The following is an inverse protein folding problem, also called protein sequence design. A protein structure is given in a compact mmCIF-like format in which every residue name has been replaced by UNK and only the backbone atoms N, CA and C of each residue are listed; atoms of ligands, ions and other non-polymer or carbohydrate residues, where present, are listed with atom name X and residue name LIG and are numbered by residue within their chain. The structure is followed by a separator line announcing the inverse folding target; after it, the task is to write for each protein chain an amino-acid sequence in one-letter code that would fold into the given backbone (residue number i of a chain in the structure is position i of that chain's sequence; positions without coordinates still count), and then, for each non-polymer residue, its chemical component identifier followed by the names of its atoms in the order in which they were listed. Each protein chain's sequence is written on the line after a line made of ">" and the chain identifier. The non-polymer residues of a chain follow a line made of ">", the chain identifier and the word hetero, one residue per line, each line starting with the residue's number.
data_IF_854857766924
#
_entry.id   IF_854857766924
#
_cell.length_a   1.000
_cell.length_b   1.000
_cell.length_c   1.000
_cell.angle_alpha   90.00
_cell.angle_beta   90.00
_cell.angle_gamma   90.00
#
_symmetry.space_group_name_H-M   'P 1'
#
loop_
_entity.id
_entity.type
_entity.pdbx_description
1 polymer ?
#
# COMPACT_ATOMS: atom_id res chain seq x y z
N UNK A 1 -38.90 -11.45 10.68
CA UNK A 1 -37.61 -11.31 9.26
C UNK A 1 -36.83 -12.40 10.16
N UNK A 2 -36.24 -13.48 10.60
CA UNK A 2 -34.73 -13.75 11.28
C UNK A 2 -33.79 -13.97 9.90
N UNK A 3 -33.37 -13.08 9.69
CA UNK A 3 -31.86 -13.05 9.11
C UNK A 3 -30.86 -14.24 9.73
N UNK A 4 -31.32 -15.46 8.94
CA UNK A 4 -30.55 -16.74 9.74
C UNK A 4 -29.04 -16.22 9.45
N UNK A 5 -28.05 -15.88 10.46
CA UNK A 5 -26.56 -15.77 9.85
C UNK A 5 -25.78 -16.80 9.45
N UNK A 6 -25.46 -16.24 8.22
CA UNK A 6 -24.81 -16.91 7.15
C UNK A 6 -24.37 -17.98 7.73
N UNK A 7 -24.02 -19.24 7.74
CA UNK A 7 -23.39 -20.30 8.30
C UNK A 7 -22.12 -20.46 7.36
N UNK A 8 -21.16 -19.75 8.52
CA UNK A 8 -19.50 -19.56 7.85
C UNK A 8 -18.99 -20.87 8.07
N UNK A 9 -19.16 -21.01 6.78
CA UNK A 9 -18.12 -22.56 6.01
C UNK A 9 -16.40 -22.71 6.64
N UNK A 10 -16.80 -23.94 7.86
CA UNK A 10 -15.45 -23.78 8.67
C UNK A 10 -14.15 -23.93 7.45
N UNK A 11 -14.44 -24.01 6.31
CA UNK A 11 -12.86 -24.65 5.04
C UNK A 11 -12.33 -23.16 4.23
N UNK A 12 -13.84 -21.81 4.97
CA UNK A 12 -13.54 -20.49 4.64
C UNK A 12 -12.14 -19.73 5.57
N UNK A 13 -12.64 -20.16 6.59
CA UNK A 13 -11.66 -19.78 8.08
C UNK A 13 -10.35 -20.57 7.53
N UNK A 14 -10.52 -22.48 7.48
CA UNK A 14 -8.74 -22.59 7.77
C UNK A 14 -8.16 -21.84 6.31
N UNK A 15 -8.84 -21.81 5.15
CA UNK A 15 -8.42 -21.01 3.45
C UNK A 15 -7.73 -19.29 4.43
N UNK A 16 -8.43 -18.58 5.13
CA UNK A 16 -8.48 -17.54 5.16
C UNK A 16 -6.98 -17.55 6.42
N UNK A 17 -7.20 -18.32 7.33
CA UNK A 17 -6.19 -18.46 8.36
C UNK A 17 -4.58 -18.50 7.83
N UNK A 18 -4.88 -20.29 7.29
CA UNK A 18 -3.54 -20.22 6.06
C UNK A 18 -3.03 -19.21 5.50
N UNK A 19 -3.49 -18.20 4.42
CA UNK A 19 -3.24 -16.93 3.90
C UNK A 19 -2.52 -16.19 4.68
N UNK A 20 -3.14 -15.50 5.70
CA UNK A 20 -2.57 -14.95 6.76
C UNK A 20 -1.69 -15.45 7.39
N UNK A 21 -1.70 -16.01 7.83
CA UNK A 21 0.27 -16.66 8.24
C UNK A 21 0.99 -16.58 7.33
N UNK A 22 0.97 -16.93 5.96
CA UNK A 22 2.00 -16.95 4.82
C UNK A 22 2.16 -15.78 4.46
N UNK A 23 1.27 -14.69 4.86
CA UNK A 23 1.56 -13.23 4.39
C UNK A 23 2.11 -13.02 5.66
N UNK A 24 1.45 -13.14 6.98
CA UNK A 24 2.59 -12.69 8.34
C UNK A 24 4.27 -12.95 7.93
N UNK A 25 4.50 -14.36 7.54
CA UNK A 25 5.73 -15.08 7.29
C UNK A 25 6.58 -14.50 6.16
N UNK A 26 5.87 -14.40 5.14
CA UNK A 26 6.84 -13.28 3.59
C UNK A 26 6.71 -11.97 4.14
N UNK A 27 5.96 -11.45 5.18
CA UNK A 27 6.25 -9.54 5.60
C UNK A 27 6.87 -9.04 6.60
N UNK A 28 7.15 -10.45 7.56
CA UNK A 28 7.96 -10.37 8.60
C UNK A 28 9.35 -11.12 8.04
N UNK A 29 9.60 -12.03 7.01
CA UNK A 29 10.59 -12.30 6.53
C UNK A 29 11.64 -10.97 6.25
N UNK A 30 10.87 -10.32 5.15
CA UNK A 30 11.29 -9.49 4.21
C UNK A 30 11.72 -8.45 5.04
N UNK A 31 10.88 -8.06 5.97
CA UNK A 31 11.08 -6.75 6.92
C UNK A 31 12.22 -7.42 7.92
N UNK A 32 12.57 -8.27 8.51
CA UNK A 32 13.47 -8.95 9.06
C UNK A 32 15.11 -9.19 8.76
N UNK A 33 15.28 -9.07 7.74
CA UNK A 33 15.92 -9.01 6.15
C UNK A 33 16.59 -7.62 6.32
N UNK A 34 15.73 -6.73 6.46
CA UNK A 34 16.69 -5.24 6.68
C UNK A 34 16.92 -4.84 8.12
N UNK A 35 16.67 -5.41 9.59
CA UNK A 35 16.81 -5.48 10.57
C UNK A 35 18.05 -5.70 10.83
N UNK A 36 18.79 -6.11 9.80
CA UNK A 36 20.20 -6.48 9.96
C UNK A 36 21.06 -5.28 9.53
N UNK A 37 20.83 -4.49 8.72
CA UNK A 37 21.31 -3.54 8.08
C UNK A 37 21.86 -2.70 9.23
N UNK A 38 20.71 -2.60 10.53
CA UNK A 38 20.62 -1.49 11.60
C UNK A 38 20.90 0.13 11.15
N UNK A 39 19.66 0.22 10.47
CA UNK A 39 19.71 1.72 9.80
C UNK A 39 18.06 1.54 9.59
N UNK A 40 17.37 2.86 10.78
CA UNK A 40 16.27 2.75 10.68
C UNK A 40 15.49 2.85 9.58
N UNK A 41 16.26 3.92 8.63
CA UNK A 41 15.43 4.22 7.23
C UNK A 41 15.47 3.08 6.29
N UNK A 42 16.00 1.84 6.30
CA UNK A 42 16.20 0.98 5.40
C UNK A 42 14.70 -0.24 6.03
N UNK A 43 14.85 -0.15 7.33
CA UNK A 43 14.10 -1.31 8.43
C UNK A 43 12.39 -0.43 7.40
N UNK A 44 12.12 0.82 8.04
CA UNK A 44 11.10 1.56 7.30
C UNK A 44 11.04 1.71 6.07
N UNK A 45 11.76 1.46 4.81
CA UNK A 45 11.45 1.47 3.46
C UNK A 45 11.54 0.11 3.19
N UNK A 46 12.06 -0.86 3.73
CA UNK A 46 11.71 -2.76 3.72
C UNK A 46 10.15 -2.56 3.95
N UNK A 47 9.66 -2.33 5.16
CA UNK A 47 7.94 -2.19 5.65
C UNK A 47 7.54 -1.53 5.00
N UNK A 48 7.48 -0.75 3.66
CA UNK A 48 6.57 0.14 3.09
C UNK A 48 6.65 -0.89 1.68
N UNK A 49 7.83 -1.48 1.61
CA UNK A 49 7.67 -2.45 0.19
C UNK A 49 7.18 -3.78 0.19
N UNK A 50 7.46 -4.36 1.58
CA UNK A 50 6.97 -5.36 1.75
C UNK A 50 5.49 -5.39 1.85
N UNK A 51 4.64 -4.14 2.58
CA UNK A 51 3.12 -4.18 2.55
C UNK A 51 2.79 -4.13 0.85
N UNK A 52 3.65 -3.35 0.47
CA UNK A 52 3.33 -2.97 -1.06
C UNK A 52 3.16 -4.18 -1.83
N UNK A 53 3.87 -5.27 -1.52
CA UNK A 53 4.37 -6.77 -2.65
C UNK A 53 3.40 -7.78 -1.78
N UNK A 54 3.25 -7.88 -0.85
CA UNK A 54 2.80 -8.65 -0.03
C UNK A 54 1.27 -8.63 0.02
N UNK A 55 0.43 -7.17 0.20
CA UNK A 55 -0.90 -7.34 0.37
C UNK A 55 -1.87 -7.87 -1.16
N UNK A 56 -1.03 -7.06 -2.22
CA UNK A 56 -1.90 -7.64 -3.48
C UNK A 56 -1.36 -9.23 -3.57
N UNK A 57 -0.64 -9.45 -3.22
CA UNK A 57 -0.54 -11.09 -3.86
C UNK A 57 -1.13 -11.87 -2.92
N UNK A 58 -0.98 -11.09 -1.53
CA UNK A 58 -2.30 -12.40 -0.87
C UNK A 58 -3.54 -11.96 -0.95
N UNK A 59 -4.05 -10.90 -1.65
CA UNK A 59 -5.37 -10.83 -1.60
C UNK A 59 -6.37 -11.34 -3.08
N UNK A 60 -6.81 -12.88 -3.06
CA UNK A 60 -7.07 -13.37 -4.32
C UNK A 60 -8.46 -12.39 -4.76
N UNK A 61 -8.52 -11.96 -6.18
CA UNK A 61 -9.38 -11.03 -6.42
C UNK A 61 -10.89 -11.95 -6.13
N UNK A 62 -11.44 -12.99 -6.24
CA UNK A 62 -11.96 -13.47 -5.50
C UNK A 62 -13.12 -13.65 -4.11
N UNK A 63 -11.77 -13.19 -3.52
CA UNK A 63 -12.34 -13.18 -1.90
C UNK A 63 -13.06 -12.29 -1.32
N UNK A 64 -13.74 -12.41 -0.25
CA UNK A 64 -15.08 -11.42 0.19
C UNK A 64 -14.11 -10.59 0.51
N UNK A 65 -14.96 -8.97 0.35
CA UNK A 65 -14.30 -7.82 1.08
C UNK A 65 -13.75 -8.01 2.99
N UNK A 66 -14.47 -8.74 3.56
CA UNK A 66 -14.01 -9.12 5.12
C UNK A 66 -12.83 -9.55 5.21
N UNK A 67 -12.51 -11.05 3.95
CA UNK A 67 -11.50 -11.67 4.45
C UNK A 67 -10.15 -10.93 3.97
N UNK A 68 -10.53 -9.83 2.16
CA UNK A 68 -9.46 -8.77 2.25
C UNK A 68 -8.65 -8.08 3.71
N UNK A 69 -9.75 -7.52 4.47
CA UNK A 69 -9.85 -6.30 5.41
C UNK A 69 -9.10 -7.29 6.34
N UNK A 70 -9.07 -8.54 6.69
CA UNK A 70 -8.29 -9.36 7.70
C UNK A 70 -6.93 -10.08 7.68
N UNK A 71 -6.94 -10.16 6.10
CA UNK A 71 -5.54 -10.04 5.31
C UNK A 71 -4.74 -8.99 5.78
N UNK A 72 -5.00 -8.27 4.83
CA UNK A 72 -4.78 -6.51 4.98
C UNK A 72 -4.21 -6.17 6.62
N UNK A 73 -5.18 -6.44 7.33
CA UNK A 73 -4.97 -6.02 8.95
C UNK A 73 -3.76 -6.75 9.27
N UNK A 74 -3.90 -7.97 9.54
CA UNK A 74 -2.86 -9.28 9.47
C UNK A 74 -1.50 -8.76 9.96
N UNK A 75 -1.47 -8.33 8.00
CA UNK A 75 -0.01 -8.41 7.24
C UNK A 75 0.39 -6.72 7.59
N UNK A 76 -0.18 -5.79 7.98
CA UNK A 76 0.01 -4.71 8.34
C UNK A 76 0.54 -4.95 9.63
N UNK A 77 -0.14 -5.54 10.78
CA UNK A 77 0.12 -5.59 12.33
C UNK A 77 1.27 -6.36 12.32
N UNK A 78 1.46 -7.18 11.48
CA UNK A 78 2.71 -8.01 11.80
C UNK A 78 4.31 -6.73 10.84
N UNK A 79 4.11 -5.95 9.97
CA UNK A 79 5.13 -5.23 9.77
C UNK A 79 4.93 -4.42 10.54
N UNK A 80 4.32 -3.60 11.27
CA UNK A 80 4.21 -2.27 12.55
C UNK A 80 4.64 -3.19 13.68
N UNK A 81 4.68 -4.62 13.81
CA UNK A 81 5.24 -5.22 14.82
C UNK A 81 7.09 -4.91 14.85
N UNK A 82 7.16 -5.83 13.21
CA UNK A 82 8.92 -5.27 13.33
C UNK A 82 8.91 -3.88 13.57
N UNK A 83 8.55 -2.84 12.89
CA UNK A 83 9.07 -1.39 13.25
C UNK A 83 9.26 -1.04 14.69
N UNK A 84 8.12 -1.80 15.38
CA UNK A 84 8.73 -1.45 17.02
C UNK A 84 9.82 -1.66 16.98
N UNK A 85 11.23 -2.60 16.61
CA UNK A 85 12.50 -2.82 17.35
C UNK A 85 13.14 -1.49 16.41
N UNK A 86 12.74 -0.86 15.93
CA UNK A 86 13.69 0.73 15.57
C UNK A 86 13.78 1.24 16.83
N UNK A 87 15.41 1.53 16.63
CA UNK A 87 15.78 2.69 17.76
C UNK A 87 14.98 4.20 17.49
N UNK A 88 13.96 4.20 17.41
CA UNK A 88 13.15 5.45 17.14
C UNK A 88 12.15 5.77 18.12
N UNK A 89 12.29 6.84 18.37
CA UNK A 89 10.85 8.00 19.13
C UNK A 89 9.41 7.16 19.23
N UNK A 90 8.61 7.19 20.30
CA UNK A 90 7.28 6.44 19.91
C UNK A 90 6.56 7.40 19.02
N UNK A 91 7.06 8.88 18.76
CA UNK A 91 6.20 9.93 17.95
C UNK A 91 6.32 9.78 16.49
N UNK A 92 7.97 9.18 16.13
CA UNK A 92 8.13 8.76 14.67
C UNK A 92 8.27 7.40 14.65
N UNK A 93 7.99 6.26 15.72
CA UNK A 93 7.29 5.24 14.93
C UNK A 93 5.81 5.32 14.93
N UNK A 94 4.92 6.03 15.38
CA UNK A 94 3.77 6.63 15.43
C UNK A 94 3.34 6.98 13.96
N UNK A 95 4.02 8.04 13.32
CA UNK A 95 4.13 8.77 12.19
C UNK A 95 4.48 7.42 11.27
N UNK A 96 5.11 6.91 11.29
CA UNK A 96 5.71 5.41 10.25
C UNK A 96 4.67 4.66 9.90
N UNK A 97 3.93 3.99 11.12
CA UNK A 97 2.78 3.25 10.86
C UNK A 97 1.38 4.25 10.60
N UNK A 98 0.89 5.15 10.84
CA UNK A 98 0.24 5.71 9.98
C UNK A 98 0.51 6.21 8.79
N UNK A 99 1.72 5.96 8.05
CA UNK A 99 2.08 6.14 6.76
C UNK A 99 1.73 5.26 6.06
N UNK A 100 1.91 4.01 6.51
CA UNK A 100 1.78 2.68 6.19
C UNK A 100 0.45 2.09 6.30
N UNK A 101 -0.23 2.84 7.46
CA UNK A 101 -1.22 2.07 6.81
C UNK A 101 -2.32 2.79 6.00
N UNK A 102 -1.96 4.00 5.55
CA UNK A 102 -2.42 4.18 4.54
C UNK A 102 -1.92 3.87 3.30
N UNK A 103 -0.72 3.57 3.68
CA UNK A 103 -0.26 2.41 1.96
C UNK A 103 -1.28 1.31 1.40
N UNK A 104 -1.62 0.81 2.76
CA UNK A 104 -2.23 -0.75 3.43
C UNK A 104 -3.62 -0.24 2.52
N UNK A 105 -4.09 0.37 3.12
CA UNK A 105 -5.32 1.10 2.66
C UNK A 105 -5.30 1.11 1.33
N UNK A 106 -4.29 1.87 0.73
CA UNK A 106 -4.53 2.26 -1.07
C UNK A 106 -4.15 0.69 -1.86
N UNK A 107 -3.61 0.11 -1.02
CA UNK A 107 -3.48 -1.19 -1.66
C UNK A 107 -4.53 -1.96 -1.60
N UNK A 108 -5.38 -2.13 -0.99
CA UNK A 108 -6.48 -2.76 -0.82
C UNK A 108 -7.82 -2.07 -1.72
N UNK A 109 -7.41 -1.06 -1.80
CA UNK A 109 -8.14 0.03 -2.81
C UNK A 109 -7.79 -0.45 -4.09
N UNK A 110 -6.91 -0.25 -4.95
CA UNK A 110 -6.15 -0.70 -5.62
C UNK A 110 -6.51 -1.86 -5.88
N UNK A 111 -6.48 -2.82 -5.25
CA UNK A 111 -6.47 -4.49 -5.86
C UNK A 111 -8.26 -4.77 -5.97
N UNK A 112 -9.46 -4.13 -5.28
CA UNK A 112 -10.22 -3.66 -5.47
C UNK A 112 -11.25 -3.21 -6.59
N UNK A 113 -10.16 -2.66 -6.97
CA UNK A 113 -11.05 -1.80 -8.65
C UNK A 113 -10.04 -2.62 -9.50
N UNK A 114 -8.69 -3.06 -9.90
CA UNK A 114 -8.11 -3.21 -10.93
C UNK A 114 -8.59 -4.77 -10.91
N UNK A 115 -8.79 -5.48 -9.62
CA UNK A 115 -8.52 -7.02 -9.40
C UNK A 115 -7.47 -7.85 -10.35
N UNK A 116 -6.19 -7.43 -10.43
CA UNK A 116 -5.10 -7.59 -11.03
C UNK A 116 -3.99 -7.53 -10.15
N UNK A 117 -3.25 -8.74 -9.34
CA UNK A 117 -2.60 -8.39 -8.29
C UNK A 117 -1.11 -7.47 -8.70
N UNK A 118 -0.64 -8.44 -10.24
CA UNK A 118 0.60 -8.25 -10.31
C UNK A 118 0.59 -6.42 -10.85
N UNK A 119 -0.33 -6.32 -11.56
CA UNK A 119 -0.70 -4.73 -12.09
C UNK A 119 -0.78 -3.51 -11.01
N UNK A 120 -1.43 -3.80 -10.01
CA UNK A 120 -1.22 -3.09 -8.18
C UNK A 120 -0.17 -3.11 -7.96
N UNK A 121 0.93 -4.37 -7.86
CA UNK A 121 2.88 -4.49 -7.86
C UNK A 121 2.95 -3.59 -8.31
N UNK A 122 3.23 -3.92 -9.82
CA UNK A 122 4.28 -3.38 -10.97
C UNK A 122 3.65 -1.72 -10.74
N UNK A 123 2.78 -1.03 -10.63
CA UNK A 123 2.12 0.03 -10.76
C UNK A 123 2.42 0.90 -9.11
N UNK A 124 2.32 -0.05 -8.00
CA UNK A 124 2.99 0.97 -7.05
C UNK A 124 4.63 0.53 -6.52
N UNK A 125 5.25 -0.55 -7.35
CA UNK A 125 6.84 0.09 -7.51
C UNK A 125 7.14 0.68 -8.58
N UNK A 126 6.55 0.86 -9.29
CA UNK A 126 6.79 2.20 -9.92
C UNK A 126 6.52 3.49 -9.58
N UNK A 127 5.53 3.64 -8.89
CA UNK A 127 5.25 5.03 -7.86
C UNK A 127 6.31 4.87 -6.87
N UNK A 128 6.69 3.68 -6.36
CA UNK A 128 7.61 4.03 -4.97
C UNK A 128 8.63 4.74 -5.50
N UNK A 129 9.39 4.04 -6.80
CA UNK A 129 10.40 4.29 -7.47
C UNK A 129 10.32 5.34 -8.52
N UNK A 130 9.27 6.31 -8.55
CA UNK A 130 9.63 7.64 -9.47
C UNK A 130 10.47 8.97 -9.04
N UNK A 131 11.04 8.83 -8.01
CA UNK A 131 12.33 9.84 -7.32
C UNK A 131 13.11 9.59 -8.11
N UNK A 132 13.33 8.01 -8.75
CA UNK A 132 14.89 7.34 -9.69
C UNK A 132 14.61 8.00 -10.85
N UNK A 133 13.36 7.68 -11.46
CA UNK A 133 13.38 7.62 -13.07
C UNK A 133 12.54 8.93 -13.56
N UNK A 134 11.88 9.86 -12.69
CA UNK A 134 11.14 10.72 -13.01
C UNK A 134 11.78 12.21 -13.23
N UNK A 135 12.96 11.83 -11.91
CA UNK A 135 13.88 13.11 -11.85
C UNK A 135 14.45 13.98 -12.88
N UNK A 136 15.19 13.38 -14.40
CA UNK A 136 15.95 14.37 -15.30
C UNK A 136 14.33 14.96 -15.94
N UNK A 137 13.01 14.17 -15.75
CA UNK A 137 11.99 15.17 -16.26
C UNK A 137 11.61 16.09 -15.44
N UNK A 138 11.93 15.90 -14.04
CA UNK A 138 11.37 17.53 -13.37
C UNK A 138 12.08 18.50 -13.23
N UNK A 139 13.69 18.64 -13.63
CA UNK A 139 14.44 19.32 -14.05
C UNK A 139 13.71 21.02 -14.47
N UNK A 140 13.52 22.01 -13.75
CA UNK A 140 12.83 22.80 -13.74
C UNK A 140 11.35 23.46 -13.75
N UNK A 141 11.12 22.18 -12.95
CA UNK A 141 9.67 21.73 -12.39
C UNK A 141 10.01 21.85 -10.95
N UNK A 142 9.95 21.92 -10.16
CA UNK A 142 10.57 21.74 -8.77
C UNK A 142 9.29 22.37 -7.71
N UNK A 143 8.67 22.56 -8.39
CA UNK A 143 7.09 22.78 -7.78
C UNK A 143 6.56 21.65 -7.45
N UNK A 144 6.54 20.72 -9.06
CA UNK A 144 5.89 19.96 -8.99
C UNK A 144 6.79 18.50 -8.12
N UNK A 145 8.22 18.51 -8.11
CA UNK A 145 9.05 17.46 -7.42
C UNK A 145 8.59 17.86 -5.95
N UNK A 146 8.35 19.31 -5.61
CA UNK A 146 7.91 19.16 -4.05
C UNK A 146 6.75 18.62 -3.74
N UNK A 147 5.71 18.90 -4.73
CA UNK A 147 4.05 18.47 -4.73
C UNK A 147 4.38 16.75 -4.33
N UNK A 148 5.00 16.55 -5.27
CA UNK A 148 5.18 14.74 -5.35
C UNK A 148 5.69 14.17 -4.24
N UNK A 149 6.72 15.05 -3.87
CA UNK A 149 7.56 14.41 -2.36
C UNK A 149 6.65 14.41 -1.53
N UNK A 150 5.34 15.24 -1.44
CA UNK A 150 5.21 15.42 -0.23
C UNK A 150 3.67 14.33 -0.15
N UNK A 151 3.22 13.79 -1.04
CA UNK A 151 2.16 12.63 -1.22
C UNK A 151 3.19 11.40 -0.95
N UNK A 152 4.62 11.25 -1.53
CA UNK A 152 5.32 9.91 -1.66
C UNK A 152 5.73 9.03 -0.39
N UNK A 153 5.38 8.01 -0.02
CA UNK A 153 5.38 7.35 1.23
C UNK A 153 6.76 7.37 1.73
N UNK A 154 7.77 6.74 1.06
CA UNK A 154 9.53 6.86 1.20
C UNK A 154 9.85 8.27 1.74
N UNK A 155 9.40 8.85 1.08
CA UNK A 155 9.90 10.68 0.98
C UNK A 155 9.44 10.91 2.65
N UNK A 156 8.01 11.15 2.54
CA UNK A 156 7.62 11.11 3.96
C UNK A 156 7.80 10.28 5.30
N UNK A 157 8.40 9.15 5.23
CA UNK A 157 9.23 8.68 5.88
C UNK A 157 10.78 8.71 6.23
N UNK A 158 11.22 9.47 4.80
CA UNK A 158 12.98 10.05 5.37
C UNK A 158 12.73 11.00 6.00
N UNK A 159 11.75 12.16 5.87
CA UNK A 159 11.11 13.29 6.74
C UNK A 159 11.36 13.25 8.02
N UNK A 160 10.81 11.73 8.49
CA UNK A 160 10.55 11.46 10.09
C UNK A 160 11.49 10.88 10.12
N UNK A 161 12.74 10.46 9.26
CA UNK A 161 13.57 10.12 9.92
C UNK A 161 15.51 10.38 9.78
N UNK A 162 14.97 11.77 9.54
CA UNK A 162 16.15 12.70 9.20
C UNK A 162 17.65 12.70 10.32
N UNK A 163 17.19 12.54 11.33
CA UNK A 163 18.07 12.38 12.78
C UNK A 163 18.94 10.91 12.62
N UNK A 164 18.53 10.01 11.69
CA UNK A 164 19.02 8.85 11.38
C UNK A 164 19.93 8.36 10.27
N UNK A 165 19.65 9.34 9.39
CA UNK A 165 20.42 9.65 7.91
C UNK A 165 19.57 10.11 6.93
N UNK A 166 20.17 10.98 6.05
CA UNK A 166 19.26 11.29 5.23
C UNK A 166 19.30 10.56 3.75
N UNK A 167 18.43 9.58 3.21
CA UNK A 167 18.09 8.71 2.32
C UNK A 167 18.99 8.65 0.90
N UNK A 168 18.71 10.22 0.50
CA UNK A 168 19.48 10.70 -0.54
C UNK A 168 21.07 11.09 -0.88
N UNK A 169 21.70 10.88 0.77
CA UNK A 169 23.10 11.15 1.04
C UNK A 169 24.05 9.20 1.21
N UNK A 170 23.12 8.19 0.73
CA UNK A 170 23.44 7.11 0.86
C UNK A 170 23.71 6.72 -0.62
N UNK A 171 25.11 6.16 -0.86
CA UNK A 171 26.19 6.12 -1.91
C UNK A 171 25.50 5.37 -3.39
N UNK A 172 24.08 4.59 -2.90
CA UNK A 172 23.53 3.43 -4.23
C UNK A 172 22.52 4.86 -4.61
N UNK A 173 21.92 5.61 -3.62
CA UNK A 173 20.58 6.43 -3.93
C UNK A 173 21.65 8.03 -4.85
N UNK A 174 22.64 8.33 -4.66
CA UNK A 174 23.62 9.46 -5.21
C UNK A 174 24.42 9.15 -6.48
N UNK A 175 24.79 7.83 -6.64
CA UNK A 175 25.28 7.40 -7.46
C UNK A 175 24.29 6.89 -9.10
N UNK A 176 22.74 7.00 -8.50
CA UNK A 176 21.97 6.27 -9.63
C UNK A 176 21.08 7.17 -10.27
N UNK A 177 20.79 8.33 -8.66
CA UNK A 177 19.60 8.94 -9.26
C UNK A 177 20.47 10.78 -9.26
N UNK A 178 19.74 11.29 -10.19
CA UNK A 178 19.90 12.78 -10.19
C UNK A 178 19.44 13.83 -8.93
N UNK A 179 18.19 12.81 -7.93
CA UNK A 179 17.56 13.46 -7.25
C UNK A 179 18.20 14.53 -5.95
N UNK A 180 18.26 15.58 -5.85
CA UNK A 180 18.98 16.27 -4.67
C UNK A 180 20.39 16.63 -5.30
N UNK A 181 20.89 16.42 -6.53
CA UNK A 181 21.70 17.44 -7.43
C UNK A 181 21.45 17.89 -8.68
N UNK A 182 20.57 17.56 -9.47
CA UNK A 182 19.92 17.96 -10.20
C UNK A 182 18.29 18.68 -10.53
N UNK A 183 17.74 18.41 -9.40
CA UNK A 183 16.13 18.81 -9.01
C UNK A 183 15.77 18.81 -7.50
N UNK A 184 16.07 20.19 -6.72
CA UNK A 184 16.44 20.44 -5.65
C UNK A 184 14.34 20.22 -5.46
N UNK A 185 14.34 19.61 -4.30
CA UNK A 185 12.87 19.69 -3.95
C UNK A 185 13.26 19.60 -2.11
N UNK A 186 11.73 19.50 -1.56
CA UNK A 186 11.88 20.01 0.13
C UNK A 186 11.43 18.37 0.74
N UNK A 187 12.53 17.88 1.72
CA UNK A 187 11.84 16.73 2.04
C UNK A 187 10.59 17.10 2.72
N UNK A 188 9.32 16.30 2.76
CA UNK A 188 8.40 16.54 3.85
C UNK A 188 8.55 16.99 5.38
N UNK A 189 8.45 18.15 5.29
CA UNK A 189 8.75 17.73 7.59
C UNK A 189 7.69 17.56 8.11
N UNK A 190 6.53 16.98 7.34
CA UNK A 190 5.20 16.32 7.77
C UNK A 190 4.76 15.24 7.08
N UNK A 191 3.74 14.40 8.29
CA UNK A 191 3.42 13.10 6.78
C UNK A 191 1.95 13.04 6.80
N UNK A 192 1.05 14.49 6.90
CA UNK A 192 -0.35 14.52 6.83
C UNK A 192 -0.49 14.67 5.83
N UNK A 193 0.19 15.62 4.60
CA UNK A 193 -0.10 15.41 3.40
C UNK A 193 0.07 13.60 2.71
N UNK A 194 0.49 13.30 2.74
CA UNK A 194 0.97 12.02 2.49
C UNK A 194 0.04 10.99 2.70
N UNK A 195 -0.35 10.37 4.18
CA UNK A 195 -1.44 10.00 4.74
C UNK A 195 -2.57 10.45 5.10
N UNK A 196 -3.02 11.74 4.08
CA UNK A 196 -4.59 12.42 3.77
C UNK A 196 -4.81 11.93 2.36
N UNK A 197 -3.85 12.16 1.27
CA UNK A 197 -3.55 11.86 -0.07
C UNK A 197 -4.19 10.26 -0.22
N UNK A 198 -2.92 9.69 0.29
CA UNK A 198 -3.36 8.03 0.43
C UNK A 198 -4.32 7.43 0.54
N UNK A 199 -5.09 7.95 1.96
CA UNK A 199 -6.39 7.59 2.82
C UNK A 199 -7.32 7.95 1.72
N UNK A 200 -7.60 9.36 1.50
CA UNK A 200 -7.90 9.73 0.71
C UNK A 200 -8.73 8.53 -0.48
N UNK A 201 -7.81 8.73 -1.37
CA UNK A 201 -7.54 8.12 -2.58
C UNK A 201 -7.78 6.33 -2.22
N UNK A 202 -7.37 5.89 -1.44
CA UNK A 202 -8.01 4.51 -1.03
C UNK A 202 -9.60 4.17 -0.43
N UNK A 203 -9.90 5.28 -0.14
CA UNK A 203 -11.59 5.57 0.48
C UNK A 203 -12.51 5.46 -1.08
N UNK A 204 -12.03 6.58 -1.54
CA UNK A 204 -12.50 6.56 -2.90
C UNK A 204 -12.15 5.13 -3.94
N UNK A 205 -11.27 4.53 -3.77
CA UNK A 205 -11.48 3.41 -4.49
C UNK A 205 -12.13 2.37 -4.49
N UNK A 206 -12.30 2.24 -2.78
CA UNK A 206 -12.49 1.07 -2.11
C UNK A 206 -14.52 1.49 -2.18
N UNK A 207 -14.62 2.53 -2.13
CA UNK A 207 -15.98 2.94 -2.76
C UNK A 207 -16.43 2.81 -3.96
N UNK A 208 -15.52 3.06 -4.92
CA UNK A 208 -15.43 2.68 -6.13
C UNK A 208 -16.67 1.16 -7.10
N UNK A 209 -16.02 0.36 -6.87
CA UNK A 209 -16.79 -0.95 -6.52
C UNK A 209 -17.99 -1.19 -6.26
N UNK A 210 -18.06 -0.89 -4.96
CA UNK A 210 -19.44 -0.73 -4.06
C UNK A 210 -20.43 0.14 -4.86
N UNK A 211 -19.92 1.30 -5.58
CA UNK A 211 -21.38 2.67 -5.61
C UNK A 211 -21.39 2.06 -7.46
N UNK A 212 -20.63 1.25 -7.92
CA UNK A 212 -20.33 1.14 -9.40
C UNK A 212 -21.47 -0.69 -9.47
N UNK A 213 -21.57 -1.16 -8.54
CA UNK A 213 -21.80 -2.54 -8.92
C UNK A 213 -23.42 -2.34 -9.31
N UNK A 214 -24.04 -1.82 -8.55
CA UNK A 214 -26.10 -1.67 -9.03
C UNK A 214 -25.65 -1.41 -10.67
N UNK A 215 -24.95 -0.21 -11.29
CA UNK A 215 -24.82 0.31 -12.57
C UNK A 215 -24.38 -1.01 -13.79
N UNK A 216 -23.52 -1.38 -13.24
CA UNK A 216 -22.91 -2.31 -13.81
C UNK A 216 -23.59 -3.95 -14.09
N UNK A 217 -24.35 -3.93 -13.32
CA UNK A 217 -25.19 -5.11 -12.87
C UNK A 217 -26.48 -5.04 -14.18
N UNK A 218 -27.11 -3.94 -14.05
CA UNK A 218 -28.09 -3.21 -15.37
C UNK A 218 -27.39 -2.90 -16.69
N UNK A 219 -26.28 -2.86 -17.03
CA UNK A 219 -25.95 -2.51 -18.12
C UNK A 219 -25.75 -3.45 -18.75
N UNK A 220 -25.48 -4.93 -17.73
CA UNK A 220 -24.50 -6.37 -17.77
C UNK A 220 -25.68 -7.36 -17.96
N UNK A 221 -27.01 -7.17 -17.24
CA UNK A 221 -27.69 -8.25 -17.13
C UNK A 221 -28.12 -8.65 -19.01
N UNK A 222 -27.43 -9.38 -19.32
CA UNK A 222 -28.11 -10.59 -20.34
C UNK A 222 -29.68 -10.12 -20.82
N UNK A 223 -30.16 -10.08 -21.90
CA UNK A 223 -31.74 -9.67 -21.96
C UNK A 223 -31.67 -11.42 -21.90
N UNK A 224 -31.76 -12.29 -21.02
CA UNK A 224 -31.95 -13.41 -21.16
C UNK A 224 -33.44 -13.48 -22.33
N UNK A 225 -33.00 -15.17 -22.81
CA UNK A 225 -34.37 -14.87 -23.96
C UNK A 225 -35.90 -15.01 -22.99
N UNK A 226 -36.09 -13.68 -23.70
CA UNK A 226 -37.69 -13.66 -23.33
C UNK A 226 -38.36 -15.17 -23.54
N UNK A 227 -38.75 -15.76 -22.79
CA UNK A 227 -39.36 -17.15 -22.63
C UNK A 227 -40.42 -17.16 -23.45
N UNK A 228 -40.54 -17.26 -24.54
CA UNK A 228 -41.52 -17.46 -25.25
C UNK A 228 -42.70 -18.21 -24.52
N UNK A 229 -43.63 -17.44 -23.89
CA UNK A 229 -44.91 -18.41 -23.94
C UNK A 229 -45.93 -18.97 -24.76
N UNK A 230 -45.27 -19.86 -24.67
CA UNK A 230 -46.01 -20.82 -26.03
C UNK A 230 -47.55 -20.90 -25.77
N UNK A 231 -48.32 -20.31 -25.97
CA UNK A 231 -49.88 -20.37 -26.08
C UNK A 231 -49.93 -21.82 -26.10
#
# INVERSE_FOLDING_TARGET
>A
MGEEAPDVHPGLLALTWRSAIRGVIAASGLTSVAVISRSGVAEAFAAVIAITIALPLLMLPNQPSKSRLLIGGTTFFSVSLVLLLMPVTFATWAACVAILCAQALLMIGLISTLREPTIVVVASLLWLSWPVWLSVHLAGHEQWATSLAAVHPLLAINGQLLDQAIWTERPLMYGWTALNQDVPYAIPTTIVTCVAFNGILAVLLIACPILAGPLVSRVFRPHGPQAGRLK
#
